data_IF_124302985665
#
_entry.id   IF_124302985665
#
_cell.length_a   1.000
_cell.length_b   1.000
_cell.length_c   1.000
_cell.angle_alpha   90.00
_cell.angle_beta   90.00
_cell.angle_gamma   90.00
#
_symmetry.space_group_name_H-M   'P 1'
#
loop_
_entity.id
_entity.type
_entity.pdbx_description
1 polymer ?
#
# COMPACT_ATOMS: atom_id res chain seq x y z
N UNK A 1 15.51 -8.48 14.34
CA UNK A 1 15.85 -7.47 13.24
C UNK A 1 17.67 -7.19 12.54
N UNK A 2 17.86 -7.62 10.90
CA UNK A 2 19.21 -8.58 10.84
C UNK A 2 19.35 -6.82 10.29
N UNK A 3 21.15 -6.51 10.10
CA UNK A 3 21.78 -5.33 9.60
C UNK A 3 21.44 -4.96 8.12
N UNK A 4 21.43 -3.73 7.71
CA UNK A 4 21.51 -3.52 6.61
C UNK A 4 22.78 -4.59 5.25
N UNK A 5 21.71 -4.88 4.37
CA UNK A 5 22.50 -6.26 3.56
C UNK A 5 21.80 -7.54 3.68
N UNK A 6 21.28 -8.18 4.78
CA UNK A 6 20.95 -8.98 5.52
C UNK A 6 19.78 -9.49 4.45
N UNK A 7 19.32 -9.68 3.29
CA UNK A 7 17.99 -9.10 2.54
C UNK A 7 16.75 -9.16 3.10
N UNK A 8 16.79 -8.69 4.05
CA UNK A 8 15.25 -7.95 4.41
C UNK A 8 14.41 -7.56 3.08
N UNK A 9 15.00 -6.51 2.19
CA UNK A 9 13.85 -6.33 1.39
C UNK A 9 13.52 -7.17 0.01
N UNK A 10 14.58 -8.18 -0.23
CA UNK A 10 14.66 -9.57 -0.84
C UNK A 10 13.48 -10.28 -0.63
N UNK A 11 13.39 -10.60 0.86
CA UNK A 11 12.73 -11.47 1.04
C UNK A 11 11.11 -10.80 1.14
N UNK A 12 10.89 -9.59 1.76
CA UNK A 12 9.91 -8.99 1.71
C UNK A 12 9.23 -8.75 0.10
N UNK A 13 10.06 -8.40 -0.83
CA UNK A 13 9.47 -8.44 -2.63
C UNK A 13 9.49 -9.89 -2.36
N UNK A 14 10.05 -10.95 -2.30
CA UNK A 14 9.62 -12.55 -2.33
C UNK A 14 8.18 -12.92 -1.47
N UNK A 15 7.75 -12.63 -0.73
CA UNK A 15 6.66 -12.86 0.27
C UNK A 15 6.01 -12.03 -0.32
N UNK A 16 5.83 -10.94 -1.04
CA UNK A 16 4.76 -9.87 -1.66
C UNK A 16 4.56 -10.09 -3.12
N UNK A 17 5.19 -10.95 -3.62
CA UNK A 17 5.27 -11.66 -5.00
C UNK A 17 5.58 -10.65 -5.77
N UNK A 18 6.66 -9.62 -5.70
CA UNK A 18 6.99 -8.62 -6.22
C UNK A 18 8.35 -8.72 -6.76
N UNK A 19 9.02 -10.54 -6.42
CA UNK A 19 10.43 -10.66 -7.34
C UNK A 19 9.93 -12.16 -7.11
N UNK A 20 10.68 -13.04 -8.09
CA UNK A 20 10.65 -14.28 -8.14
C UNK A 20 11.33 -15.34 -7.56
N UNK A 21 11.32 -15.94 -6.52
CA UNK A 21 12.34 -16.57 -5.47
C UNK A 21 13.14 -17.37 -7.00
N UNK A 22 14.58 -18.01 -6.62
CA UNK A 22 15.06 -18.33 -7.75
C UNK A 22 15.46 -19.90 -7.36
N UNK A 23 14.84 -20.38 -6.05
CA UNK A 23 14.51 -22.07 -5.80
C UNK A 23 13.04 -21.52 -4.83
N UNK A 24 12.18 -22.59 -4.08
CA UNK A 24 11.51 -23.04 -3.41
C UNK A 24 9.93 -22.32 -3.61
N UNK A 25 9.20 -22.01 -2.71
CA UNK A 25 7.90 -22.10 -3.01
C UNK A 25 7.02 -20.99 -2.00
N UNK A 26 6.25 -19.89 -2.25
CA UNK A 26 5.74 -19.09 -1.60
C UNK A 26 3.93 -19.22 -1.79
N UNK A 27 3.94 -19.60 -0.54
CA UNK A 27 1.89 -20.10 -0.47
C UNK A 27 1.91 -18.88 0.38
N UNK A 28 0.18 -18.85 -0.07
CA UNK A 28 -0.92 -18.04 0.41
C UNK A 28 -2.30 -18.77 0.44
N UNK A 29 -2.51 -18.99 2.22
CA UNK A 29 -3.68 -19.81 2.31
C UNK A 29 -3.80 -21.45 1.66
N UNK A 30 -2.44 -21.56 1.97
CA UNK A 30 -2.16 -23.32 1.51
C UNK A 30 -2.00 -23.74 -0.18
N UNK A 31 -2.48 -22.42 -1.00
CA UNK A 31 -2.22 -22.54 -2.56
C UNK A 31 -1.08 -21.78 -2.47
N UNK A 32 0.04 -22.38 -3.45
CA UNK A 32 1.17 -21.68 -4.28
C UNK A 32 0.90 -20.15 -5.01
N UNK A 33 1.46 -19.24 -4.11
CA UNK A 33 1.54 -17.80 -4.53
C UNK A 33 1.27 -17.83 -6.26
N UNK A 34 1.88 -18.48 -7.14
CA UNK A 34 1.82 -18.26 -8.43
C UNK A 34 0.67 -19.00 -8.69
N UNK A 35 -0.40 -19.38 -7.71
CA UNK A 35 -1.81 -19.93 -8.60
C UNK A 35 -2.85 -18.72 -8.71
N UNK A 36 -2.48 -17.90 -7.30
CA UNK A 36 -3.22 -17.67 -6.63
C UNK A 36 -2.41 -15.80 -6.68
N UNK A 37 -2.16 -15.30 -7.57
CA UNK A 37 -1.58 -14.04 -7.20
C UNK A 37 -2.38 -13.21 -7.28
N UNK A 38 -3.47 -12.81 -8.59
CA UNK A 38 -4.16 -11.87 -8.35
C UNK A 38 -5.26 -11.56 -7.59
N UNK A 39 -5.63 -12.59 -6.83
CA UNK A 39 -6.41 -12.77 -5.49
C UNK A 39 -5.50 -12.18 -4.19
N UNK A 40 -4.47 -12.50 -4.11
CA UNK A 40 -3.54 -12.46 -2.99
C UNK A 40 -3.14 -10.93 -3.46
N UNK A 41 -2.87 -10.31 -4.65
CA UNK A 41 -2.40 -8.87 -4.58
C UNK A 41 -3.42 -7.76 -4.57
N UNK A 42 -4.84 -8.64 -4.75
CA UNK A 42 -6.36 -7.90 -4.18
C UNK A 42 -6.37 -7.06 -2.97
N UNK A 43 -5.99 -8.38 -2.27
CA UNK A 43 -5.88 -8.59 -0.51
C UNK A 43 -4.62 -7.77 0.23
N UNK A 44 -3.58 -7.49 -0.69
CA UNK A 44 -2.25 -6.92 -0.30
C UNK A 44 -2.07 -5.32 -0.25
N UNK A 45 -2.01 -4.72 0.99
CA UNK A 45 -1.65 -3.70 1.07
C UNK A 45 0.15 -3.89 0.69
N UNK A 46 1.05 -3.04 0.28
CA UNK A 46 2.31 -3.09 0.28
C UNK A 46 3.00 -1.61 0.15
N UNK A 47 3.17 -1.44 1.82
CA UNK A 47 4.39 0.24 1.69
C UNK A 47 5.57 -0.09 2.02
N UNK A 48 6.99 0.35 0.63
CA UNK A 48 7.91 0.37 0.50
C UNK A 48 8.31 1.31 1.32
N UNK A 49 9.96 1.55 0.94
CA UNK A 49 10.66 2.96 1.31
C UNK A 49 9.64 4.09 1.27
N UNK A 50 9.53 4.12 -0.42
CA UNK A 50 8.78 5.05 -1.26
C UNK A 50 7.57 4.56 -0.86
N UNK A 51 6.20 5.22 -0.54
CA UNK A 51 4.77 4.83 -0.03
C UNK A 51 3.71 4.98 -1.31
N UNK A 52 4.59 5.57 -2.87
CA UNK A 52 3.93 4.98 -3.82
C UNK A 52 2.60 5.86 -3.49
N UNK A 53 2.78 7.42 -3.75
CA UNK A 53 1.51 8.10 -3.45
C UNK A 53 2.02 9.67 -4.74
N UNK A 54 1.00 9.76 -5.39
CA UNK A 54 1.20 10.68 -6.39
C UNK A 54 1.17 12.30 -5.81
N UNK A 55 2.30 13.05 -5.90
CA UNK A 55 2.05 14.07 -5.03
C UNK A 55 1.52 15.20 -5.38
N UNK A 56 1.26 15.23 -6.88
CA UNK A 56 0.52 16.38 -7.67
C UNK A 56 -1.27 16.49 -7.23
N UNK A 57 -1.47 14.48 -6.66
CA UNK A 57 -3.06 14.55 -6.46
C UNK A 57 -3.65 14.87 -5.02
N UNK A 58 -4.41 15.31 -4.94
CA UNK A 58 -5.13 15.30 -3.41
C UNK A 58 -5.11 14.42 -3.13
N UNK A 59 -5.40 13.63 -1.18
CA UNK A 59 -5.38 13.01 -0.88
C UNK A 59 -6.85 11.91 -1.61
N UNK A 60 -7.62 12.56 -1.57
CA UNK A 60 -8.93 11.91 -1.74
C UNK A 60 -8.62 11.13 -3.30
N UNK A 61 -8.00 11.77 -4.40
CA UNK A 61 -7.79 11.39 -5.24
C UNK A 61 -6.46 10.40 -5.55
N UNK A 62 -5.76 10.12 -4.54
CA UNK A 62 -4.63 9.28 -4.42
C UNK A 62 -5.60 8.04 -4.01
N UNK A 63 -6.34 8.30 -2.89
CA UNK A 63 -7.41 6.55 -2.47
C UNK A 63 -7.80 6.75 -3.48
N UNK A 64 -8.55 7.20 -4.33
CA UNK A 64 -9.46 6.78 -5.38
C UNK A 64 -8.72 6.48 -6.65
N UNK A 65 -7.62 7.15 -6.90
CA UNK A 65 -6.37 6.21 -8.05
C UNK A 65 -6.76 4.66 -7.65
N UNK A 66 -6.68 4.02 -6.03
CA UNK A 66 -6.07 2.28 -5.92
C UNK A 66 -7.75 2.19 -5.95
N UNK A 67 -8.47 2.66 -5.15
CA UNK A 67 -10.14 2.23 -4.65
C UNK A 67 -11.05 3.13 -5.36
N UNK A 68 -11.22 2.97 -7.02
CA UNK A 68 -12.14 3.67 -7.84
C UNK A 68 -13.43 3.17 -7.56
N UNK A 69 -13.69 2.34 -6.43
CA UNK A 69 -15.09 1.97 -6.42
C UNK A 69 -15.40 1.86 -5.24
N UNK A 70 -14.74 2.60 -3.99
CA UNK A 70 -15.10 2.96 -2.71
C UNK A 70 -15.15 4.80 -2.09
N UNK A 71 -15.63 4.91 -3.87
CA UNK A 71 -16.01 6.79 -3.18
C UNK A 71 -16.69 7.29 -2.38
N UNK A 72 -17.52 7.14 -1.51
CA UNK A 72 -18.28 7.09 -0.34
C UNK A 72 -17.67 6.49 0.86
N UNK A 73 -16.30 5.75 0.77
CA UNK A 73 -15.55 5.35 1.90
C UNK A 73 -14.47 5.96 1.61
N UNK A 74 -14.10 6.77 1.25
CA UNK A 74 -12.78 7.65 1.04
C UNK A 74 -12.92 8.73 1.87
N UNK A 75 -13.84 9.29 2.65
CA UNK A 75 -13.77 10.22 3.43
C UNK A 75 -13.33 10.00 5.12
N UNK A 76 -13.86 8.77 5.18
CA UNK A 76 -14.38 8.10 6.36
C UNK A 76 -12.95 7.80 6.10
N UNK A 77 -11.61 6.83 5.57
CA UNK A 77 -10.97 6.09 5.33
C UNK A 77 -10.18 7.22 5.94
N UNK A 78 -9.87 8.48 5.35
CA UNK A 78 -8.95 10.02 5.70
C UNK A 78 -9.35 10.26 6.92
N UNK A 79 -9.90 9.94 7.62
CA UNK A 79 -10.83 10.54 8.69
C UNK A 79 -9.81 9.44 9.71
N UNK A 80 -10.02 8.50 9.84
CA UNK A 80 -9.38 7.35 10.46
C UNK A 80 -7.92 7.33 10.19
N UNK A 81 -6.97 7.78 9.21
CA UNK A 81 -5.99 8.19 8.64
C UNK A 81 -5.43 9.37 9.73
N UNK A 82 -6.50 10.11 10.15
CA UNK A 82 -6.65 11.46 10.49
C UNK A 82 -5.62 13.07 9.89
N UNK A 83 -6.69 12.35 8.72
CA UNK A 83 -6.24 13.48 7.18
C UNK A 83 -7.98 14.09 7.32
N UNK A 84 -8.41 13.99 8.45
CA UNK A 84 -10.19 15.20 8.33
C UNK A 84 -9.39 16.68 7.95
N UNK A 85 -9.74 17.20 7.07
CA UNK A 85 -10.57 18.46 6.30
C UNK A 85 -8.56 18.89 5.46
N UNK A 86 -8.01 17.54 5.41
CA UNK A 86 -7.11 17.45 4.00
C UNK A 86 -7.51 16.81 2.72
N UNK A 87 -8.27 16.07 2.53
CA UNK A 87 -9.05 15.59 1.34
C UNK A 87 -8.74 16.27 0.44
N UNK A 88 -8.81 17.43 -0.09
CA UNK A 88 -8.68 18.21 -1.23
C UNK A 88 -7.44 19.10 -1.60
N UNK A 89 -6.42 18.62 -0.34
CA UNK A 89 -5.55 19.44 -0.69
C UNK A 89 -4.44 18.28 -0.94
N UNK A 90 -3.71 19.01 -2.49
CA UNK A 90 -2.59 18.45 -2.92
C UNK A 90 -1.73 17.80 -2.25
N UNK A 91 -0.98 16.38 -2.09
CA UNK A 91 -0.21 15.42 -1.24
C UNK A 91 1.25 16.18 -0.66
N UNK A 92 1.90 17.07 -1.87
CA UNK A 92 2.62 18.05 -2.05
C UNK A 92 3.16 18.83 -1.26
N UNK A 93 1.56 19.47 -0.57
CA UNK A 93 1.65 20.35 0.90
C UNK A 93 1.64 19.95 1.66
N UNK A 94 1.55 18.67 2.09
CA UNK A 94 1.28 17.77 2.87
C UNK A 94 2.66 17.34 3.25
N UNK A 95 2.82 17.61 5.19
CA UNK A 95 4.11 17.10 6.05
C UNK A 95 4.37 15.37 5.14
N UNK A 96 5.84 15.12 5.29
CA UNK A 96 5.70 14.11 5.38
C UNK A 96 5.39 12.71 6.13
N UNK A 97 5.02 12.92 7.21
CA UNK A 97 4.32 12.03 8.15
C UNK A 97 2.33 12.24 7.84
N UNK A 98 2.18 13.39 7.38
CA UNK A 98 0.58 13.35 6.60
C UNK A 98 0.97 12.44 5.34
N UNK A 99 1.84 12.70 4.22
CA UNK A 99 1.89 12.10 3.21
C UNK A 99 1.86 10.49 3.36
N UNK A 100 2.90 9.90 4.25
CA UNK A 100 2.99 8.46 5.31
C UNK A 100 0.91 8.01 5.39
N UNK A 101 0.71 8.89 5.96
CA UNK A 101 -1.15 8.42 6.48
C UNK A 101 -2.01 8.31 5.23
N UNK A 102 -1.69 9.26 4.15
CA UNK A 102 -2.59 9.40 3.19
C UNK A 102 -2.26 7.58 2.61
N UNK A 103 -0.66 7.29 2.58
CA UNK A 103 -0.99 5.84 1.83
C UNK A 103 -1.31 4.58 2.63
N UNK A 104 -1.06 5.25 4.01
CA UNK A 104 -1.15 3.99 5.03
C UNK A 104 -3.67 3.93 4.77
N UNK A 105 -4.09 5.26 4.52
CA UNK A 105 -6.25 5.30 4.58
C UNK A 105 -6.10 4.12 4.32
N UNK A 106 -5.79 3.65 2.88
CA UNK A 106 -5.93 1.97 2.00
C UNK A 106 -6.16 1.32 2.97
N UNK A 107 -5.73 1.06 4.28
CA UNK A 107 -5.93 0.22 5.59
C UNK A 107 -7.22 -0.02 5.75
N UNK A 108 -8.11 1.44 5.54
CA UNK A 108 -9.74 0.99 6.04
C UNK A 108 -10.24 0.48 4.38
N UNK A 109 -9.84 0.81 3.41
CA UNK A 109 -10.52 0.65 2.39
C UNK A 109 -10.05 -1.47 1.38
N UNK A 110 -8.84 -1.88 1.94
CA UNK A 110 -9.14 -3.27 1.87
C UNK A 110 -9.45 -4.14 2.81
#
# INVERSE_FOLDING_TARGET
TGGNGAGKTTLLRLLTGLARPDGGEVYWQGEPLRRVRDSFHRSLLWIGHQPGIKSRLTARENLHFFHPGDGARLPEALAQAGLAGFEDVPVAQLSAGQQRRVALARLWLT
#
